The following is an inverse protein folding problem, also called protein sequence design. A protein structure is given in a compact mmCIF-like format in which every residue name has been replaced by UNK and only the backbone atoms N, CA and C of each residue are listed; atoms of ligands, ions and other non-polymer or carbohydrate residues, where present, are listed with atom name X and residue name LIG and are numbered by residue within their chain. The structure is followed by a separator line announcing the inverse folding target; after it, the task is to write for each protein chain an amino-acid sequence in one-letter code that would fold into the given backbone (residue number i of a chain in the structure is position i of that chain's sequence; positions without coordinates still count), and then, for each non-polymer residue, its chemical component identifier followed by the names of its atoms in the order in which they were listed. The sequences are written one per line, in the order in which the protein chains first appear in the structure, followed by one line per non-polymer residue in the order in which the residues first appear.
data_IF_027593071189
#
_entry.id   IF_027593071189
#
_cell.length_a   1.000
_cell.length_b   1.000
_cell.length_c   1.000
_cell.angle_alpha   90.00
_cell.angle_beta   90.00
_cell.angle_gamma   90.00
#
_symmetry.space_group_name_H-M   'P 1'
#
loop_
_entity.id
_entity.type
_entity.pdbx_description
1 polymer ?
#
# COMPACT_ATOMS: atom_id res chain seq x y z
N UNK A 1 1.81 9.21 9.12
CA UNK A 1 3.40 8.99 8.13
C UNK A 1 3.31 7.48 8.26
N UNK A 2 3.24 6.56 7.11
CA UNK A 2 3.18 5.01 7.27
C UNK A 2 5.58 4.55 7.84
N UNK A 3 5.65 3.97 9.01
CA UNK A 3 6.82 3.26 9.36
C UNK A 3 6.76 1.91 8.74
N UNK A 4 7.29 1.89 7.81
CA UNK A 4 7.33 0.33 7.40
C UNK A 4 8.83 0.22 6.59
N UNK A 5 9.18 -0.91 6.78
CA UNK A 5 10.60 -1.36 5.62
C UNK A 5 10.66 -0.82 4.96
N UNK A 6 11.55 -0.49 4.20
CA UNK A 6 12.04 -0.29 2.44
C UNK A 6 11.71 -1.67 1.85
N UNK A 7 11.42 -1.59 0.89
CA UNK A 7 10.68 -2.54 -0.28
C UNK A 7 9.74 -3.73 0.57
N UNK A 8 8.61 -3.11 1.58
CA UNK A 8 7.53 -3.53 1.61
C UNK A 8 6.64 -3.21 0.63
N UNK A 9 5.31 -4.02 1.16
CA UNK A 9 4.71 -3.95 -0.76
C UNK A 9 3.36 -3.74 0.70
N UNK A 10 2.49 -2.37 -0.41
CA UNK A 10 1.46 -1.56 0.43
C UNK A 10 0.53 -1.90 -0.90
N UNK A 11 -0.93 -1.84 0.01
CA UNK A 11 -2.51 -1.86 -0.91
C UNK A 11 -3.02 -0.55 -0.10
N UNK A 12 -3.47 0.26 -1.13
CA UNK A 12 -4.65 1.30 -0.62
C UNK A 12 -5.80 0.79 -0.49
N UNK A 13 -6.72 1.49 0.18
CA UNK A 13 -8.24 1.41 0.73
C UNK A 13 -8.96 2.48 0.50
N UNK A 14 -10.04 2.23 -0.73
CA UNK A 14 -10.97 3.21 -0.63
C UNK A 14 -12.15 3.27 -0.29
N UNK A 15 -13.14 4.04 0.38
CA UNK A 15 -14.26 3.96 0.16
C UNK A 15 -15.29 4.48 -0.72
N UNK A 16 -16.64 3.81 -1.02
CA UNK A 16 -17.00 3.88 -1.83
C UNK A 16 -17.45 5.66 -2.46
N UNK A 17 -17.12 5.59 -3.28
CA UNK A 17 -17.84 7.44 -4.00
C UNK A 17 -16.76 8.27 -3.46
N UNK A 18 -15.39 7.87 -2.61
CA UNK A 18 -14.20 8.92 -2.30
C UNK A 18 -13.50 8.86 -3.46
N UNK A 19 -13.23 7.70 -4.10
CA UNK A 19 -11.75 8.62 -5.44
C UNK A 19 -12.34 8.82 -6.48
N UNK A 20 -13.60 8.77 -6.84
CA UNK A 20 -14.48 9.64 -7.74
C UNK A 20 -14.38 11.35 -7.35
N UNK A 21 -14.53 11.85 -5.91
CA UNK A 21 -14.31 13.20 -5.81
C UNK A 21 -12.82 13.61 -5.45
N UNK A 22 -11.83 12.73 -4.93
CA UNK A 22 -10.49 12.79 -4.72
C UNK A 22 -9.75 13.96 -5.78
N UNK A 23 -9.78 13.47 -7.04
CA UNK A 23 -9.13 14.46 -8.17
C UNK A 23 -7.51 13.41 -8.40
N UNK A 24 -7.12 14.85 -8.13
CA UNK A 24 -5.45 14.23 -8.32
C UNK A 24 -4.67 14.03 -6.53
N UNK A 25 -5.91 14.33 -5.76
CA UNK A 25 -5.56 13.87 -4.36
C UNK A 25 -5.06 11.84 -4.31
N UNK A 26 -5.94 11.25 -4.95
CA UNK A 26 -6.11 9.75 -4.73
C UNK A 26 -4.86 9.15 -4.77
N UNK A 27 -3.87 10.14 -5.75
CA UNK A 27 -2.34 9.45 -5.45
C UNK A 27 -1.45 9.96 -4.62
N UNK A 28 -2.09 10.18 -3.49
CA UNK A 28 -1.13 11.48 -2.41
C UNK A 28 -0.17 10.02 -1.65
N UNK A 29 -1.15 8.63 -1.55
CA UNK A 29 -0.85 7.57 -1.05
C UNK A 29 0.54 6.59 -1.19
N UNK A 30 -0.05 6.80 -3.06
CA UNK A 30 0.94 6.13 -4.09
C UNK A 30 2.84 6.71 -3.69
N UNK A 31 2.35 8.18 -3.42
CA UNK A 31 3.37 8.88 -3.80
C UNK A 31 4.16 9.18 -2.87
N UNK A 32 3.68 9.08 -1.21
CA UNK A 32 4.12 8.57 0.46
C UNK A 32 4.76 7.17 0.04
N UNK A 33 4.13 6.19 -0.44
CA UNK A 33 4.73 4.96 -0.93
C UNK A 33 6.14 4.87 -1.12
N UNK A 34 5.87 5.36 -2.75
CA UNK A 34 7.42 5.86 -3.46
C UNK A 34 8.08 6.65 -2.52
N UNK A 35 8.03 7.58 -1.53
CA UNK A 35 8.87 8.45 -0.89
C UNK A 35 9.63 7.79 -0.24
N UNK A 36 8.70 6.79 0.46
CA UNK A 36 9.36 6.37 1.51
C UNK A 36 10.05 4.55 0.95
N UNK A 37 10.02 4.38 -0.46
CA UNK A 37 11.11 3.31 -0.63
C UNK A 37 10.25 1.85 -0.25
N UNK A 38 8.81 2.45 -0.34
CA UNK A 38 7.62 0.95 -0.33
C UNK A 38 7.46 1.03 -1.88
N UNK A 39 6.78 -0.56 -1.65
CA UNK A 39 6.04 -1.50 -3.56
C UNK A 39 4.89 -0.51 -2.69
N UNK A 40 4.14 0.15 -3.67
CA UNK A 40 2.64 0.25 -4.45
C UNK A 40 2.00 -0.85 -4.96
N UNK A 41 1.39 -1.65 -4.19
CA UNK A 41 0.80 -3.03 -5.15
C UNK A 41 -0.93 -3.11 -5.23
N UNK A 42 -1.17 -2.08 -5.66
CA UNK A 42 -2.54 -2.01 -6.05
C UNK A 42 -3.68 -1.08 -4.85
N UNK A 43 -4.85 -1.41 -5.13
CA UNK A 43 -5.73 -0.79 -4.48
C UNK A 43 -7.20 -1.46 -4.38
N UNK A 44 -7.90 -1.48 -3.68
CA UNK A 44 -9.23 -2.02 -3.24
C UNK A 44 -10.13 -0.42 -3.00
N UNK A 45 -11.26 -0.90 -3.75
CA UNK A 45 -12.25 -0.36 -3.97
C UNK A 45 -13.90 -0.84 -3.52
N UNK A 46 -14.30 -0.23 -2.67
CA UNK A 46 -15.29 -0.63 -1.89
C UNK A 46 -16.48 -0.50 -3.49
N UNK A 47 -17.28 -1.50 -3.38
CA UNK A 47 -18.47 -0.81 -4.42
C UNK A 47 -19.43 -1.06 -3.05
N UNK A 48 -19.01 -1.21 -2.34
CA UNK A 48 -20.51 -1.48 -1.24
C UNK A 48 -20.39 0.05 -0.44
N UNK A 49 -21.73 0.92 0.09
CA UNK A 49 -21.37 2.15 0.13
C UNK A 49 -22.89 2.68 0.63
N UNK A 50 -22.78 3.87 1.08
CA UNK A 50 -24.16 4.53 1.14
C UNK A 50 -23.50 5.58 -0.03
N UNK A 51 -24.70 6.07 -0.63
CA UNK A 51 -24.52 6.95 -1.77
C UNK A 51 -24.70 8.77 -0.85
N UNK A 52 -24.12 9.36 -1.72
CA UNK A 52 -24.00 10.46 -1.11
C UNK A 52 -25.35 11.22 -0.76
N UNK A 53 -25.45 11.79 0.39
CA UNK A 53 -26.99 12.82 0.45
C UNK A 53 -27.05 14.06 -0.37
N UNK A 54 -26.22 14.55 -1.46
CA UNK A 54 -26.05 15.84 -2.33
C UNK A 54 -25.21 15.89 -2.82
N UNK A 55 -25.60 14.68 -3.93
CA UNK A 55 -24.43 14.67 -5.02
C UNK A 55 -24.25 15.92 -5.80
N UNK A 56 -24.92 17.20 -5.34
CA UNK A 56 -24.71 18.36 -6.96
C UNK A 56 -23.14 19.15 -5.94
N UNK A 57 -22.87 18.64 -4.71
CA UNK A 57 -21.80 19.15 -3.51
C UNK A 57 -20.47 18.22 -3.84
N UNK A 58 -19.92 18.44 -4.54
CA UNK A 58 -18.47 17.46 -4.91
C UNK A 58 -18.12 17.82 -3.27
N UNK A 59 -17.71 18.76 -2.54
CA UNK A 59 -16.69 19.08 -1.71
C UNK A 59 -17.63 18.31 -0.32
N UNK A 60 -18.71 18.67 -0.03
CA UNK A 60 -19.53 17.61 0.51
C UNK A 60 -19.85 16.41 0.51
N UNK A 61 -19.80 15.30 -0.52
CA UNK A 61 -19.59 13.89 -1.08
C UNK A 61 -18.18 13.64 -0.78
N UNK A 62 -17.26 14.44 -1.19
CA UNK A 62 -15.65 13.64 -0.92
C UNK A 62 -15.82 13.62 0.97
N UNK A 63 -15.95 14.97 1.44
CA UNK A 63 -15.63 14.35 3.06
C UNK A 63 -16.88 13.39 3.59
N UNK A 64 -17.81 13.28 3.01
CA UNK A 64 -19.06 12.54 3.31
C UNK A 64 -18.15 10.96 3.37
N UNK A 65 -17.51 10.39 2.37
CA UNK A 65 -17.14 9.62 1.76
C UNK A 65 -15.98 9.04 2.34
N UNK A 66 -15.01 10.41 2.55
CA UNK A 66 -13.50 10.40 3.26
C UNK A 66 -13.63 9.21 4.94
N UNK A 67 -14.42 9.57 5.70
CA UNK A 67 -14.67 9.22 6.82
C UNK A 67 -15.67 7.51 6.54
N UNK A 68 -16.29 7.01 5.41
CA UNK A 68 -17.13 6.16 5.10
C UNK A 68 -15.55 4.78 5.56
N UNK A 69 -16.74 3.78 6.03
CA UNK A 69 -16.04 2.91 6.51
C UNK A 69 -16.29 1.56 5.37
N UNK A 70 -14.71 1.13 5.24
CA UNK A 70 -14.24 0.30 4.18
C UNK A 70 -14.48 -1.13 4.44
N UNK A 71 -15.25 -1.50 3.34
CA UNK A 71 -15.84 -3.21 3.32
C UNK A 71 -14.92 -4.38 3.11
N UNK A 72 -15.01 -5.07 3.94
CA UNK A 72 -13.69 -6.28 3.58
C UNK A 72 -14.16 -7.29 3.06
N UNK A 73 -13.35 -7.59 1.51
CA UNK A 73 -13.78 -9.06 1.03
C UNK A 73 -12.66 -9.56 0.70
N UNK A 74 -13.08 -10.64 2.34
CA UNK A 74 -11.50 -11.55 2.73
C UNK A 74 -11.19 -12.31 1.44
N UNK A 75 -11.88 -12.88 0.23
CA UNK A 75 -11.58 -13.56 -1.22
C UNK A 75 -10.29 -12.55 -1.59
N UNK A 76 -11.19 -11.59 -1.90
CA UNK A 76 -9.97 -10.47 -2.68
C UNK A 76 -8.48 -10.31 -2.13
N UNK A 77 -8.76 -9.91 -0.13
CA UNK A 77 -7.40 -9.29 0.08
C UNK A 77 -6.31 -10.88 0.29
N UNK A 78 -6.99 -11.96 0.52
CA UNK A 78 -6.33 -13.26 0.78
C UNK A 78 -5.39 -13.79 -0.08
N UNK A 79 -6.29 -13.39 -1.51
CA UNK A 79 -5.59 -13.70 -3.02
C UNK A 79 -4.52 -12.26 -3.40
N UNK A 80 -4.63 -11.14 -3.01
CA UNK A 80 -3.74 -10.20 -2.97
C UNK A 80 -2.60 -10.49 -1.80
N UNK A 81 -2.50 -10.89 -0.62
CA UNK A 81 -1.85 -10.96 -0.01
C UNK A 81 -0.92 -12.45 -0.69
N UNK A 82 -1.50 -13.34 -0.67
CA UNK A 82 -0.54 -14.57 -1.17
C UNK A 82 0.06 -14.36 -2.75
N UNK A 83 -0.38 -13.52 -3.68
CA UNK A 83 0.51 -12.95 -4.62
C UNK A 83 1.63 -12.11 -4.67
N UNK A 84 1.35 -11.05 -3.13
CA UNK A 84 2.37 -10.57 -2.61
C UNK A 84 3.88 -11.21 -2.19
N UNK A 85 3.07 -12.14 -1.58
CA UNK A 85 3.99 -13.31 -0.68
C UNK A 85 4.65 -14.18 -1.38
N UNK A 86 4.26 -14.60 -2.47
CA UNK A 86 4.73 -15.58 -3.48
C UNK A 86 5.58 -14.56 -3.79
N UNK A 87 5.52 -13.18 -4.96
CA UNK A 87 6.10 -12.44 -5.40
C UNK A 87 7.35 -11.48 -4.08
N UNK A 88 7.51 -11.80 -3.20
CA UNK A 88 8.45 -11.34 -2.30
C UNK A 88 9.19 -12.78 -2.04
N UNK A 89 8.79 -14.01 -1.96
CA UNK A 89 9.82 -15.28 -1.72
C UNK A 89 10.73 -15.56 -2.89
N UNK A 90 9.87 -14.98 -4.26
CA UNK A 90 10.63 -15.62 -6.02
C UNK A 90 11.88 -14.53 -5.59
N UNK A 91 11.57 -12.99 -5.14
CA UNK A 91 12.57 -12.11 -4.84
C UNK A 91 13.69 -12.41 -4.39
N UNK A 92 13.38 -12.83 -2.79
CA UNK A 92 14.58 -13.62 -2.42
C UNK A 92 15.27 -14.98 -2.62
N UNK A 93 14.33 -15.66 -3.05
CA UNK A 93 15.05 -16.57 -3.52
C UNK A 93 16.01 -16.73 -4.95
N UNK A 94 15.65 -15.34 -5.94
CA UNK A 94 16.44 -15.07 -7.04
C UNK A 94 17.87 -13.94 -6.24
N UNK A 95 17.73 -13.30 -5.42
CA UNK A 95 19.09 -13.29 -4.90
C UNK A 95 19.92 -14.00 -4.55
N UNK A 96 21.26 -14.51 -4.86
CA UNK A 96 22.09 -14.93 -4.16
C UNK A 96 22.41 -14.03 -2.62
N UNK A 97 22.42 -14.57 -2.07
CA UNK A 97 22.55 -13.80 0.00
C UNK A 97 23.91 -12.88 -0.59
N UNK A 98 23.76 -11.70 -0.92
CA UNK A 98 24.35 -10.47 -0.31
C UNK A 98 24.83 -10.27 1.55
N UNK A 99 23.70 -11.11 1.83
CA UNK A 99 23.91 -10.82 3.26
C UNK A 99 25.07 -11.94 3.77
N UNK A 100 25.45 -12.54 2.93
CA UNK A 100 26.73 -13.42 3.43
C UNK A 100 28.10 -12.76 2.40
N UNK A 101 27.80 -11.56 1.62
CA UNK A 101 29.24 -10.91 1.26
C UNK A 101 29.45 -9.62 2.36
N UNK A 102 27.93 -9.24 2.95
CA UNK A 102 28.20 -8.39 4.08
C UNK A 102 28.98 -8.51 5.47
N UNK A 103 28.34 -9.66 5.86
CA UNK A 103 28.50 -10.42 7.20
C UNK A 103 30.63 -10.64 7.28
N UNK A 104 30.99 -10.95 5.85
CA UNK A 104 32.01 -11.20 5.85
C UNK A 104 33.61 -10.09 6.04
N UNK A 105 32.71 -8.64 5.08
CA UNK A 105 33.02 -7.66 6.02
C UNK A 105 33.18 -6.79 6.77
N UNK A 106 32.06 -6.65 7.47
CA UNK A 106 31.99 -6.23 8.96
C UNK A 106 32.83 -6.96 10.06
N UNK A 107 33.02 -8.06 9.66
CA UNK A 107 34.31 -9.44 10.99
C UNK A 107 35.65 -8.58 10.60
N UNK A 108 35.69 -7.84 10.01
CA UNK A 108 37.05 -6.91 9.76
C UNK A 108 37.90 -5.75 10.32
N UNK A 109 36.44 -5.14 10.45
CA UNK A 109 36.32 -3.83 11.24
C UNK A 109 36.40 -3.36 12.77
N UNK A 110 37.47 -4.45 13.09
CA UNK A 110 37.60 -3.96 14.31
C UNK A 110 39.02 -4.54 15.14
N UNK A 111 40.43 -3.89 14.62
CA UNK A 111 41.46 -3.91 14.75
C UNK A 111 42.02 -2.66 15.68
N UNK A 112 41.86 -2.78 17.15
CA UNK A 112 42.72 -1.32 18.24
C UNK A 112 42.05 -0.01 17.83
#
# INVERSE_FOLDING_TARGET
MLFMDRESSVMEFFPKGWLENAGVGQYAHHWMADQSGMKHQGAWWDPIGKDCPLPQDHLQCFLFHKDGMVGHNETYFAEWARRVIDQVRQSKVGQPSEDQAKQQHDSKACTC
#
